data_IF_376565307775
#
_entry.id   IF_376565307775
#
_cell.length_a   1.000
_cell.length_b   1.000
_cell.length_c   1.000
_cell.angle_alpha   90.00
_cell.angle_beta   90.00
_cell.angle_gamma   90.00
#
_symmetry.space_group_name_H-M   'P 1'
#
loop_
_entity.id
_entity.type
_entity.pdbx_description
1 polymer ?
#
# COMPACT_ATOMS: atom_id res chain seq x y z
N UNK A 1 -5.04 34.86 0.86
CA UNK A 1 -5.94 33.76 0.93
C UNK A 1 -5.59 33.18 3.24
N UNK A 2 -6.55 33.38 3.49
CA UNK A 2 -6.29 32.04 4.91
C UNK A 2 -5.86 30.75 5.15
N UNK A 3 -4.80 30.66 5.10
CA UNK A 3 -4.34 29.48 4.97
C UNK A 3 -4.64 28.54 6.64
N UNK A 4 -6.31 28.30 6.57
CA UNK A 4 -6.21 27.54 7.71
C UNK A 4 -6.10 26.22 7.73
N UNK A 5 -5.24 25.87 9.04
CA UNK A 5 -5.37 24.42 8.99
C UNK A 5 -6.31 23.41 10.10
N UNK A 6 -6.66 22.61 9.08
CA UNK A 6 -7.96 22.02 9.29
C UNK A 6 -7.22 20.29 9.93
N UNK A 7 -7.86 20.25 11.50
CA UNK A 7 -7.32 18.97 12.43
C UNK A 7 -8.01 17.35 11.38
N UNK A 8 -7.32 16.76 11.09
CA UNK A 8 -7.52 15.56 10.41
C UNK A 8 -7.71 14.17 11.80
N UNK A 9 -6.78 14.36 12.57
CA UNK A 9 -6.90 13.20 13.44
C UNK A 9 -6.51 14.28 15.27
N UNK A 10 -7.57 14.00 16.03
CA UNK A 10 -7.77 14.60 17.27
C UNK A 10 -7.32 13.57 18.42
N UNK A 11 -6.32 13.68 18.91
CA UNK A 11 -6.17 13.30 20.41
C UNK A 11 -6.48 11.51 20.73
N UNK A 12 -5.66 10.99 19.75
CA UNK A 12 -5.81 9.19 19.74
C UNK A 12 -4.48 8.62 20.92
N UNK A 13 -5.21 7.61 21.16
CA UNK A 13 -4.35 6.64 22.04
C UNK A 13 -4.41 5.23 22.05
N UNK A 14 -3.00 4.82 21.81
CA UNK A 14 -3.60 2.90 21.68
C UNK A 14 -2.02 2.50 21.46
N UNK A 15 -2.12 1.21 21.27
CA UNK A 15 -0.79 0.38 21.45
C UNK A 15 -1.23 -0.53 20.26
N UNK A 16 0.25 -1.55 20.13
CA UNK A 16 -0.31 -2.72 19.33
C UNK A 16 0.85 -3.61 19.64
N UNK A 17 0.91 -4.77 20.05
CA UNK A 17 2.35 -6.08 20.58
C UNK A 17 2.46 -6.97 19.32
N UNK A 18 3.90 -7.35 20.11
CA UNK A 18 4.32 -8.67 19.04
C UNK A 18 3.30 -9.52 18.93
N UNK A 19 2.96 -9.78 17.72
CA UNK A 19 2.05 -11.80 17.58
C UNK A 19 0.77 -10.83 17.24
N UNK A 20 0.22 -9.50 17.27
CA UNK A 20 -0.66 -8.96 17.29
C UNK A 20 -1.31 -8.16 15.96
N UNK A 21 -2.53 -8.53 15.45
CA UNK A 21 -2.90 -7.50 14.26
C UNK A 21 -3.93 -6.69 14.97
N UNK A 22 -3.83 -5.24 14.21
CA UNK A 22 -4.44 -4.26 14.67
C UNK A 22 -5.52 -3.62 13.81
N UNK A 23 -6.66 -3.74 13.70
CA UNK A 23 -7.57 -3.11 12.49
C UNK A 23 -8.05 -1.52 12.81
N UNK A 24 -7.38 -0.46 11.84
CA UNK A 24 -8.12 0.48 12.04
C UNK A 24 -9.13 0.55 10.71
N UNK A 25 -10.63 1.02 11.38
CA UNK A 25 -11.49 0.65 11.10
C UNK A 25 -12.41 2.22 10.94
N UNK A 26 -13.19 2.69 10.14
CA UNK A 26 -14.19 3.48 10.06
C UNK A 26 -14.62 4.43 8.70
N UNK A 27 -15.36 4.85 8.63
CA UNK A 27 -16.00 5.62 7.33
C UNK A 27 -14.56 5.82 6.60
N UNK A 28 -15.41 6.42 5.59
CA UNK A 28 -14.40 6.99 4.33
C UNK A 28 -14.31 8.60 4.86
N UNK A 29 -13.04 8.96 4.50
CA UNK A 29 -12.61 10.47 5.21
C UNK A 29 -12.27 10.34 6.79
N UNK A 30 -12.64 9.30 7.47
CA UNK A 30 -12.22 9.69 8.90
C UNK A 30 -11.25 9.68 9.20
N UNK A 31 -9.95 9.79 8.72
CA UNK A 31 -8.29 9.29 8.36
C UNK A 31 -7.67 8.40 8.86
N UNK A 32 -8.58 7.38 8.42
CA UNK A 32 -7.61 5.84 8.74
C UNK A 32 -6.17 6.13 8.20
N UNK A 33 -6.30 6.49 6.57
CA UNK A 33 -4.64 6.43 5.96
C UNK A 33 -4.07 7.37 6.53
N UNK A 34 -4.41 8.52 7.03
CA UNK A 34 -3.94 9.57 7.45
C UNK A 34 -3.09 8.76 8.92
N UNK A 35 -3.46 8.21 9.38
CA UNK A 35 -3.31 7.50 10.80
C UNK A 35 -2.02 6.35 10.73
N UNK A 36 -2.56 6.16 9.59
CA UNK A 36 -1.58 4.74 9.11
C UNK A 36 -0.47 5.31 8.42
N UNK A 37 -0.40 5.64 7.94
CA UNK A 37 0.47 6.87 7.43
C UNK A 37 1.49 7.67 8.48
N UNK A 38 0.55 7.96 9.50
CA UNK A 38 1.40 9.08 10.32
C UNK A 38 2.52 8.02 11.14
N UNK A 39 1.65 6.84 11.46
CA UNK A 39 2.13 5.68 12.27
C UNK A 39 3.55 5.33 11.36
N UNK A 40 3.62 5.41 10.32
CA UNK A 40 4.51 5.02 9.20
C UNK A 40 5.33 5.63 9.08
N UNK A 41 5.32 6.85 9.54
CA UNK A 41 6.51 8.08 9.41
C UNK A 41 6.74 8.43 7.92
N UNK A 42 5.23 8.82 6.92
CA UNK A 42 5.11 9.05 5.81
C UNK A 42 4.38 10.29 5.64
N UNK A 43 4.26 11.22 6.57
CA UNK A 43 3.48 12.03 6.81
C UNK A 43 4.45 13.13 5.52
N UNK A 44 3.83 13.88 4.39
CA UNK A 44 3.96 15.00 3.67
C UNK A 44 4.61 16.34 4.46
N UNK A 45 5.40 17.21 3.81
CA UNK A 45 5.83 18.04 4.65
C UNK A 45 4.68 19.56 4.84
N UNK A 46 3.91 19.40 4.61
CA UNK A 46 2.41 20.06 4.69
C UNK A 46 1.81 19.98 5.95
N UNK A 47 2.18 18.94 6.18
CA UNK A 47 1.35 18.32 7.31
C UNK A 47 1.82 18.26 9.05
N UNK A 48 1.42 19.14 9.83
CA UNK A 48 2.00 18.72 11.30
C UNK A 48 1.56 17.55 12.29
N UNK A 49 2.47 17.51 12.81
CA UNK A 49 2.43 16.30 13.87
C UNK A 49 2.13 16.87 15.23
N UNK A 50 1.37 16.27 16.53
CA UNK A 50 1.84 16.36 17.49
C UNK A 50 1.63 15.29 18.20
N UNK A 51 2.20 14.91 19.45
CA UNK A 51 1.87 14.06 20.56
C UNK A 51 3.11 13.18 20.12
N UNK A 52 3.20 11.89 20.43
CA UNK A 52 4.71 11.39 20.34
C UNK A 52 4.17 9.67 19.68
N UNK A 53 5.13 8.79 18.72
CA UNK A 53 5.03 8.07 18.28
C UNK A 53 6.01 7.02 18.63
N UNK A 54 5.72 6.05 19.52
CA UNK A 54 7.32 5.28 20.60
C UNK A 54 7.48 3.89 20.06
N UNK A 55 8.15 3.28 19.53
CA UNK A 55 8.42 1.74 19.41
C UNK A 55 9.45 1.06 20.31
N UNK A 56 8.90 -0.03 21.46
CA UNK A 56 9.63 -0.27 22.31
C UNK A 56 9.53 0.41 23.28
N UNK A 57 8.91 2.04 23.43
CA UNK A 57 9.15 2.97 24.53
C UNK A 57 9.99 4.36 24.14
N UNK A 58 10.71 3.81 22.94
CA UNK A 58 11.39 5.30 22.17
C UNK A 58 11.16 5.86 20.55
N UNK A 59 11.35 6.50 21.31
CA UNK A 59 10.94 7.38 19.97
C UNK A 59 12.11 7.78 18.83
N UNK A 60 11.47 6.74 18.09
CA UNK A 60 12.72 6.06 16.45
C UNK A 60 12.08 6.43 15.61
N UNK A 61 13.06 7.03 14.28
CA UNK A 61 12.21 7.24 13.24
C UNK A 61 12.50 5.87 12.35
N UNK A 62 11.35 5.55 11.55
CA UNK A 62 11.04 4.24 11.55
C UNK A 62 12.42 4.19 10.19
N UNK A 63 12.82 3.44 10.08
CA UNK A 63 14.14 2.99 9.15
C UNK A 63 13.07 1.79 8.06
N UNK A 64 13.74 2.12 6.64
CA UNK A 64 13.81 0.97 5.71
C UNK A 64 14.05 -0.12 5.80
N UNK A 65 13.23 -1.28 6.09
CA UNK A 65 13.42 -3.07 6.18
C UNK A 65 13.38 -2.95 7.97
N UNK A 66 12.85 -2.04 8.79
CA UNK A 66 12.51 -2.19 9.96
C UNK A 66 11.16 -2.42 10.20
N UNK A 67 10.40 -1.71 9.47
CA UNK A 67 9.03 -1.58 9.05
C UNK A 67 8.62 -1.84 7.32
N UNK A 68 8.06 -2.31 6.96
CA UNK A 68 7.06 -2.73 5.56
C UNK A 68 5.78 -1.52 5.28
N UNK A 69 5.66 -0.86 4.65
CA UNK A 69 3.99 -0.34 4.37
C UNK A 69 3.89 -0.64 2.63
N UNK A 70 2.36 -1.52 2.54
CA UNK A 70 1.87 -2.15 1.55
C UNK A 70 0.41 -0.49 1.56
N UNK A 71 0.88 0.21 0.10
CA UNK A 71 -0.37 0.81 -0.11
C UNK A 71 -1.33 0.21 -0.65
N UNK A 72 -2.25 1.49 -0.68
CA UNK A 72 -3.50 0.48 -1.34
C UNK A 72 -3.81 0.46 -2.99
N UNK A 73 -3.04 1.06 -3.82
CA UNK A 73 -2.82 0.41 -5.04
C UNK A 73 -1.43 -0.35 -5.38
N UNK A 74 -1.38 -1.09 -5.91
CA UNK A 74 -0.82 -2.41 -6.51
C UNK A 74 0.48 -1.90 -7.18
N UNK A 75 1.52 -1.12 -7.02
CA UNK A 75 2.29 -0.62 -7.94
C UNK A 75 3.46 -2.34 -8.49
N UNK A 76 3.02 -2.79 -9.23
CA UNK A 76 3.39 -3.51 -9.83
C UNK A 76 3.74 -4.23 -11.73
N UNK A 77 5.24 -4.13 -11.90
CA UNK A 77 5.14 -3.64 -13.20
C UNK A 77 4.73 -5.09 -13.89
N UNK A 78 3.83 -4.84 -15.20
CA UNK A 78 2.47 -5.99 -15.38
C UNK A 78 3.15 -6.28 -16.27
N UNK A 79 4.76 -6.45 -16.79
CA UNK A 79 4.86 -7.38 -18.00
C UNK A 79 5.84 -8.42 -17.31
N UNK A 80 6.15 -8.20 -16.25
CA UNK A 80 7.43 -9.06 -15.28
C UNK A 80 6.39 -10.48 -15.04
N UNK A 81 6.75 -11.72 -14.88
CA UNK A 81 5.89 -12.43 -13.89
C UNK A 81 6.21 -12.35 -12.68
N UNK A 82 5.54 -13.21 -11.72
CA UNK A 82 5.27 -12.85 -9.99
C UNK A 82 6.75 -13.67 -9.81
N UNK A 83 7.60 -14.65 -10.32
CA UNK A 83 9.17 -14.31 -9.64
C UNK A 83 9.93 -13.80 -10.05
N UNK A 84 10.11 -12.77 -11.59
CA UNK A 84 10.78 -11.81 -11.78
C UNK A 84 10.48 -11.02 -10.58
N UNK A 85 9.38 -10.05 -10.47
CA UNK A 85 9.03 -9.22 -10.16
C UNK A 85 9.36 -9.66 -8.11
N UNK A 86 9.30 -10.25 -7.96
CA UNK A 86 9.69 -10.82 -6.26
C UNK A 86 11.50 -11.08 -6.29
N UNK A 87 11.93 -11.44 -7.42
CA UNK A 87 13.71 -11.53 -7.07
C UNK A 87 14.03 -10.19 -8.01
N UNK A 88 13.90 -9.35 -8.57
CA UNK A 88 14.25 -8.27 -8.70
C UNK A 88 14.06 -7.43 -7.56
N UNK A 89 13.07 -7.60 -6.97
CA UNK A 89 12.78 -6.78 -5.04
C UNK A 89 13.80 -7.34 -4.51
N UNK A 90 14.14 -8.32 -4.07
CA UNK A 90 14.90 -9.90 -3.42
C UNK A 90 16.29 -8.76 -3.71
N UNK A 91 16.70 -8.67 -4.88
CA UNK A 91 18.11 -8.15 -5.34
C UNK A 91 18.08 -7.00 -5.14
N UNK A 92 17.12 -6.07 -5.02
CA UNK A 92 17.19 -4.62 -4.63
C UNK A 92 16.94 -4.36 -2.73
N UNK A 93 16.07 -5.21 -2.38
CA UNK A 93 15.61 -5.14 -1.04
C UNK A 93 16.59 -5.46 0.19
N UNK A 94 17.22 -6.99 -0.70
CA UNK A 94 18.20 -7.97 0.69
C UNK A 94 19.39 -7.06 0.76
N UNK A 95 20.10 -7.79 1.58
CA UNK A 95 21.70 -6.88 2.06
C UNK A 95 22.99 -7.70 1.32
N UNK A 96 23.76 -6.60 0.68
CA UNK A 96 24.65 -7.17 -0.08
C UNK A 96 25.64 -8.15 0.79
N UNK A 97 25.82 -8.69 2.15
CA UNK A 97 25.74 -9.92 3.20
C UNK A 97 25.58 -11.07 2.50
N UNK A 98 24.37 -10.93 1.53
CA UNK A 98 23.43 -12.06 1.01
C UNK A 98 23.62 -13.17 -0.19
N UNK A 99 24.46 -14.17 -0.23
CA UNK A 99 24.45 -14.34 -1.69
C UNK A 99 23.09 -14.58 -2.72
N UNK A 100 23.65 -14.58 -3.85
CA UNK A 100 22.54 -14.48 -4.78
C UNK A 100 21.90 -15.80 -4.89
N UNK A 101 22.34 -16.82 -4.43
CA UNK A 101 21.68 -18.22 -4.08
C UNK A 101 20.20 -18.05 -2.80
N UNK A 102 21.23 -17.26 -1.81
CA UNK A 102 20.29 -17.07 -0.34
C UNK A 102 18.97 -16.19 -0.67
N UNK A 103 19.74 -14.97 -1.58
CA UNK A 103 18.48 -13.63 -1.77
C UNK A 103 16.97 -15.00 -2.88
N UNK A 104 17.44 -15.75 -3.46
CA UNK A 104 16.55 -16.50 -4.43
C UNK A 104 15.52 -17.34 -3.51
N UNK A 105 16.35 -17.88 -2.88
CA UNK A 105 15.59 -18.81 -1.67
C UNK A 105 15.00 -18.41 -0.65
N UNK A 106 15.13 -16.98 -0.17
CA UNK A 106 14.67 -16.17 0.01
C UNK A 106 12.95 -15.94 -0.74
N UNK A 107 13.18 -15.50 -1.56
CA UNK A 107 12.29 -15.07 -2.40
C UNK A 107 11.32 -15.92 -2.87
N UNK A 108 11.74 -17.32 -3.05
CA UNK A 108 10.70 -18.86 -3.45
C UNK A 108 9.86 -19.34 -1.99
N UNK A 109 10.68 -19.03 -0.62
CA UNK A 109 10.03 -19.44 0.54
C UNK A 109 9.00 -18.32 0.76
N UNK A 110 9.24 -16.81 0.30
CA UNK A 110 7.96 -15.63 -0.06
C UNK A 110 6.92 -16.20 -1.21
N UNK A 111 7.22 -16.30 -1.69
CA UNK A 111 6.24 -16.91 -2.90
C UNK A 111 5.53 -17.85 -2.15
N UNK A 112 5.64 -18.76 -1.51
CA UNK A 112 5.58 -20.18 -0.75
C UNK A 112 4.31 -19.78 0.57
N UNK A 113 4.99 -18.72 1.14
CA UNK A 113 4.26 -18.30 2.13
C UNK A 113 2.86 -17.72 1.78
N UNK A 114 3.27 -16.62 0.58
CA UNK A 114 1.75 -16.15 0.13
C UNK A 114 1.36 -16.86 -0.53
N UNK A 115 1.11 -18.75 -0.85
CA UNK A 115 0.53 -19.10 -1.57
C UNK A 115 0.39 -18.97 -2.99
N UNK A 116 1.40 -18.28 -3.50
CA UNK A 116 1.96 -17.70 -5.40
C UNK A 116 2.37 -18.81 -6.52
N UNK A 117 2.52 -20.23 -5.33
CA UNK A 117 3.96 -20.79 -6.35
C UNK A 117 3.07 -21.59 -7.74
N UNK A 118 1.73 -21.52 -7.79
CA UNK A 118 1.12 -21.80 -9.38
C UNK A 118 1.01 -20.83 -10.06
N UNK A 119 1.23 -19.48 -9.57
CA UNK A 119 1.36 -18.35 -10.47
C UNK A 119 2.76 -17.86 -10.87
N UNK A 120 3.59 -18.57 -10.37
CA UNK A 120 4.91 -18.10 -10.18
C UNK A 120 5.41 -17.55 -11.44
N UNK A 121 5.30 -18.74 -12.52
CA UNK A 121 5.86 -18.24 -14.36
C UNK A 121 4.60 -17.41 -14.80
N UNK A 122 3.74 -16.95 -14.16
CA UNK A 122 1.98 -15.83 -14.74
C UNK A 122 3.11 -14.77 -15.10
N UNK A 123 2.60 -14.31 -16.25
CA UNK A 123 2.45 -12.68 -16.30
C UNK A 123 2.17 -11.75 -15.97
N UNK A 124 1.86 -10.55 -14.81
CA UNK A 124 1.47 -10.03 -13.88
C UNK A 124 0.06 -9.44 -14.30
N UNK A 125 0.08 -9.04 -15.50
CA UNK A 125 -0.60 -8.19 -16.31
C UNK A 125 -1.41 -9.32 -17.32
N UNK A 126 -0.87 -10.11 -17.67
CA UNK A 126 -1.04 -10.65 -18.91
C UNK A 126 -0.26 -10.18 -20.51
N UNK A 127 -0.88 -11.15 -21.27
CA UNK A 127 -0.51 -10.56 -22.54
C UNK A 127 -1.62 -10.57 -23.81
N UNK A 128 -1.42 -10.12 -24.87
CA UNK A 128 -2.72 -10.04 -26.05
C UNK A 128 -3.02 -11.28 -25.53
N UNK A 129 -4.59 -11.35 -25.53
CA UNK A 129 -5.58 -12.34 -25.59
C UNK A 129 -5.13 -13.76 -24.11
N UNK A 130 -4.38 -13.22 -23.27
CA UNK A 130 -3.90 -14.09 -21.65
C UNK A 130 -4.33 -13.57 -20.73
N UNK A 131 -5.03 -14.14 -20.70
CA UNK A 131 -5.67 -13.24 -18.87
C UNK A 131 -4.67 -13.44 -17.79
N UNK A 132 -3.78 -12.71 -17.25
CA UNK A 132 -3.05 -12.15 -16.22
C UNK A 132 -3.73 -12.78 -14.73
N UNK A 133 -2.96 -11.98 -13.98
CA UNK A 133 -3.21 -12.50 -12.51
C UNK A 133 -4.78 -12.07 -11.70
N UNK A 134 -5.26 -12.52 -11.15
CA UNK A 134 -6.39 -12.26 -10.59
C UNK A 134 -6.18 -10.90 -9.80
N UNK A 135 -7.05 -9.96 -9.24
CA UNK A 135 -6.80 -8.96 -8.05
C UNK A 135 -6.57 -9.40 -6.63
N UNK A 136 -6.81 -10.60 -6.61
CA UNK A 136 -6.21 -11.31 -5.13
C UNK A 136 -4.73 -11.70 -5.54
N UNK A 137 -4.46 -11.98 -6.05
CA UNK A 137 -3.21 -12.88 -6.86
C UNK A 137 -2.21 -11.74 -7.10
N UNK A 138 -2.71 -10.33 -7.74
CA UNK A 138 -2.03 -9.25 -7.78
C UNK A 138 -1.84 -8.84 -6.31
N UNK A 139 -2.28 -8.74 -5.42
CA UNK A 139 -2.34 -8.15 -3.84
C UNK A 139 -1.49 -9.10 -3.44
N UNK A 140 -1.61 -10.23 -3.25
CA UNK A 140 -0.39 -11.40 -2.87
C UNK A 140 1.14 -10.89 -3.13
N UNK A 141 1.17 -10.60 -4.50
CA UNK A 141 2.37 -10.19 -4.85
C UNK A 141 3.09 -8.98 -4.80
N UNK A 142 2.30 -7.91 -4.15
CA UNK A 142 2.39 -6.72 -3.99
C UNK A 142 2.84 -6.78 -2.53
N UNK A 143 2.13 -7.47 -1.37
CA UNK A 143 2.44 -8.24 0.46
C UNK A 143 3.46 -9.10 0.01
N UNK A 144 3.77 -9.58 -0.98
CA UNK A 144 5.11 -10.56 -1.09
C UNK A 144 6.33 -9.96 -1.19
N UNK A 145 6.42 -8.86 -1.89
CA UNK A 145 7.60 -7.87 -2.05
C UNK A 145 7.95 -7.18 -0.48
N UNK A 146 6.87 -6.53 -0.10
CA UNK A 146 6.95 -5.64 0.88
C UNK A 146 7.17 -7.07 2.53
N UNK A 147 7.08 -7.90 2.23
CA UNK A 147 7.72 -8.93 3.15
C UNK A 147 8.69 -9.61 3.14
N UNK A 148 9.37 -9.09 2.07
CA UNK A 148 11.28 -10.20 1.76
C UNK A 148 11.80 -9.57 3.08
N UNK A 149 11.47 -8.42 3.36
CA UNK A 149 12.62 -7.92 4.31
C UNK A 149 12.64 -8.60 5.36
N UNK A 150 11.40 -9.61 6.13
CA UNK A 150 11.21 -10.09 7.15
C UNK A 150 10.93 -8.89 8.33
N UNK A 151 10.34 -7.77 8.11
CA UNK A 151 10.04 -6.59 8.85
C UNK A 151 9.63 -7.05 10.25
N UNK A 152 9.59 -6.56 11.05
CA UNK A 152 8.85 -6.70 12.28
C UNK A 152 7.19 -5.26 12.53
N UNK A 153 7.63 -5.01 12.15
CA UNK A 153 6.28 -4.03 12.11
C UNK A 153 6.20 -3.56 10.34
N UNK A 154 4.41 -4.12 9.94
CA UNK A 154 3.89 -4.21 8.94
C UNK A 154 2.62 -3.26 8.41
N UNK A 155 3.01 -2.45 7.68
CA UNK A 155 1.29 -1.59 7.56
C UNK A 155 0.49 -1.71 6.07
N UNK A 156 -0.53 -1.56 6.63
CA UNK A 156 -1.27 -2.37 5.28
C UNK A 156 -2.09 -1.56 5.08
N UNK A 157 -2.52 -0.63 3.75
CA UNK A 157 -3.12 0.36 3.83
C UNK A 157 -4.42 -0.60 2.77
N UNK A 158 -5.43 -0.75 3.77
CA UNK A 158 -6.92 -1.33 3.15
C UNK A 158 -6.31 -2.21 2.06
N UNK A 159 -5.40 -3.78 2.37
CA UNK A 159 -5.39 -4.85 1.75
C UNK A 159 -6.45 -5.50 1.18
N UNK A 160 -7.99 -5.55 1.75
CA UNK A 160 -9.00 -6.18 1.03
C UNK A 160 -9.59 -5.37 0.02
N UNK A 161 -9.29 -4.03 -0.20
CA UNK A 161 -9.89 -3.31 -1.20
C UNK A 161 -9.85 -4.21 -2.75
N UNK A 162 -10.93 -3.90 -3.43
CA UNK A 162 -11.31 -4.67 -4.66
C UNK A 162 -11.10 -6.41 -4.91
N UNK A 163 -10.92 -7.05 -3.79
CA UNK A 163 -11.17 -8.29 -4.06
C UNK A 163 -12.49 -8.44 -3.35
N UNK A 164 -12.92 -10.08 -3.57
CA UNK A 164 -14.12 -11.16 -3.00
C UNK A 164 -13.76 -11.14 -1.53
N UNK A 165 -15.14 -11.33 -0.97
CA UNK A 165 -14.54 -12.29 0.38
C UNK A 165 -13.57 -13.70 0.83
N UNK A 166 -14.03 -14.14 -0.70
CA UNK A 166 -13.38 -15.43 -0.42
C UNK A 166 -11.58 -15.09 -0.37
N UNK A 167 -11.34 -13.93 -1.81
CA UNK A 167 -9.48 -13.62 -1.52
C UNK A 167 -9.16 -13.02 -0.55
N UNK A 168 -10.03 -12.08 -0.30
CA UNK A 168 -9.50 -11.37 0.95
C UNK A 168 -9.83 -11.87 2.40
N UNK A 169 -10.21 -13.34 2.70
CA UNK A 169 -10.47 -14.14 3.68
C UNK A 169 -8.53 -14.56 3.57
N UNK A 170 -8.84 -14.99 2.09
CA UNK A 170 -7.09 -15.69 1.96
C UNK A 170 -6.02 -15.10 2.09
N UNK A 171 -6.45 -13.92 1.72
CA UNK A 171 -5.26 -12.90 1.84
C UNK A 171 -5.13 -12.38 3.48
N UNK A 172 -5.45 -12.24 4.22
CA UNK A 172 -6.27 -11.91 5.63
C UNK A 172 -5.11 -12.85 6.41
N UNK A 173 -5.80 -14.12 6.27
CA UNK A 173 -5.10 -15.30 7.01
C UNK A 173 -3.89 -15.33 6.71
N UNK A 174 -3.61 -15.25 5.54
CA UNK A 174 -1.72 -15.35 4.97
C UNK A 174 -1.46 -14.68 5.86
N UNK A 175 -1.59 -12.98 5.85
CA UNK A 175 -0.50 -12.37 6.62
C UNK A 175 -0.87 -12.70 8.05
N UNK A 176 -2.15 -13.06 8.88
CA UNK A 176 -1.83 -13.25 9.87
C UNK A 176 -1.20 -14.18 10.53
N UNK A 177 -1.14 -15.38 9.47
CA UNK A 177 -0.30 -16.92 9.86
C UNK A 177 1.45 -16.19 9.72
N UNK A 178 1.56 -15.26 9.02
CA UNK A 178 2.75 -14.90 9.08
C UNK A 178 3.59 -14.38 10.45
N UNK A 179 2.69 -13.66 10.87
CA UNK A 179 2.46 -13.12 12.41
C UNK A 179 3.16 -14.32 13.37
N UNK A 180 1.84 -15.66 13.51
CA UNK A 180 2.20 -16.29 14.57
C UNK A 180 3.78 -16.70 14.54
N UNK A 181 3.99 -16.99 13.56
CA UNK A 181 5.52 -17.39 13.33
C UNK A 181 6.59 -16.52 13.82
N UNK A 182 6.52 -16.00 13.47
CA UNK A 182 7.93 -14.38 13.62
C UNK A 182 7.68 -13.44 14.70
N UNK A 183 6.49 -13.00 15.43
CA UNK A 183 5.74 -12.14 16.27
C UNK A 183 6.36 -11.05 15.54
N UNK A 184 5.36 -10.90 14.49
CA UNK A 184 5.49 -9.42 13.75
C UNK A 184 4.33 -8.61 14.71
N UNK A 185 4.42 -7.19 14.11
CA UNK A 185 3.25 -6.29 14.57
C UNK A 185 2.29 -5.59 13.70
N UNK A 186 1.11 -6.29 13.09
CA UNK A 186 0.52 -5.95 12.21
C UNK A 186 -0.49 -4.71 12.41
N UNK A 187 -0.64 -3.71 11.07
CA UNK A 187 -1.73 -2.80 11.68
C UNK A 187 -2.05 -2.15 10.17
N UNK A 188 -3.45 -2.40 9.82
CA UNK A 188 -4.03 -2.53 8.82
C UNK A 188 -5.02 -1.70 8.51
N UNK A 189 -5.29 -0.55 7.76
CA UNK A 189 -6.70 0.17 7.81
C UNK A 189 -7.96 -0.65 7.01
N UNK A 190 -8.40 -1.01 7.05
CA UNK A 190 -9.41 -1.71 6.51
C UNK A 190 -10.90 -1.03 6.68
N UNK A 191 -11.72 -0.75 5.58
CA UNK A 191 -13.22 -0.28 5.48
C UNK A 191 -14.46 -1.35 6.04
N UNK A 192 -14.33 -2.66 5.06
CA UNK A 192 -15.55 -3.29 5.78
C UNK A 192 -15.21 -4.82 5.12
N UNK A 193 -14.79 -5.51 6.33
CA UNK A 193 -14.26 -6.81 6.39
C UNK A 193 -15.85 -8.11 6.59
N UNK A 194 -15.58 -8.90 5.69
CA UNK A 194 -16.47 -9.94 6.33
C UNK A 194 -15.96 -10.64 7.62
N UNK A 195 -17.60 -10.86 8.31
CA UNK A 195 -17.39 -11.18 9.52
C UNK A 195 -15.88 -12.90 9.67
N UNK A 196 -15.35 -13.54 8.65
CA UNK A 196 -14.39 -14.58 8.99
C UNK A 196 -12.85 -13.56 8.56
N UNK A 197 -12.86 -11.77 8.36
CA UNK A 197 -11.91 -11.66 8.56
C UNK A 197 -11.70 -10.95 9.75
N UNK A 198 -13.06 -10.00 10.30
CA UNK A 198 -13.05 -9.33 11.51
C UNK A 198 -12.06 -10.39 12.75
N UNK A 199 -12.97 -11.81 12.47
CA UNK A 199 -12.30 -12.74 13.34
C UNK A 199 -10.52 -12.53 13.52
N UNK A 200 -10.11 -12.81 12.43
CA UNK A 200 -8.50 -12.64 12.09
C UNK A 200 -8.01 -11.33 13.16
N UNK A 201 -8.37 -10.50 13.93
CA UNK A 201 -8.37 -9.66 14.31
C UNK A 201 -8.12 -9.20 16.21
N UNK A 202 -6.97 -8.77 16.48
CA UNK A 202 -6.86 -9.26 17.94
C UNK A 202 -7.37 -7.86 18.58
N UNK A 203 -7.08 -6.55 18.08
CA UNK A 203 -7.52 -5.51 18.42
C UNK A 203 -8.08 -4.63 17.44
N UNK A 204 -9.01 -3.42 17.90
CA UNK A 204 -10.09 -2.47 16.60
C UNK A 204 -9.80 -1.29 17.38
N UNK A 205 -9.63 -0.43 16.29
CA UNK A 205 -9.56 0.91 16.77
C UNK A 205 -10.40 0.90 15.22
N UNK A 206 -11.69 2.19 15.93
CA UNK A 206 -12.35 2.68 15.36
C UNK A 206 -12.40 4.35 15.38
N UNK A 207 -12.49 4.47 13.89
CA UNK A 207 -12.67 5.87 13.88
C UNK A 207 -13.39 6.56 13.03
N UNK A 208 -13.96 8.11 13.80
CA UNK A 208 -15.05 8.29 13.24
C UNK A 208 -14.40 10.05 12.96
N UNK A 209 -14.84 10.81 11.79
CA UNK A 209 -13.92 12.38 11.94
C UNK A 209 -12.71 12.71 12.55
N UNK A 210 -11.80 11.74 12.59
CA UNK A 210 -10.60 11.88 13.05
C UNK A 210 -10.53 11.32 14.76
N UNK A 211 -11.73 10.78 15.18
CA UNK A 211 -11.84 10.79 16.88
C UNK A 211 -12.02 9.52 16.93
N UNK A 212 -11.00 9.14 17.69
CA UNK A 212 -11.44 7.61 18.49
C UNK A 212 -13.08 7.22 19.16
N UNK A 213 -13.27 6.18 18.68
CA UNK A 213 -15.25 5.65 18.79
C UNK A 213 -14.63 4.64 19.70
N UNK A 214 -13.70 3.96 19.82
CA UNK A 214 -13.32 2.87 20.32
C UNK A 214 -12.25 2.21 19.99
N UNK A 215 -11.18 1.85 21.45
CA UNK A 215 -9.64 1.16 20.90
C UNK A 215 -10.01 -0.32 22.14
N UNK A 216 -9.41 -1.18 21.76
CA UNK A 216 -9.79 -2.29 22.51
C UNK A 216 -9.57 -3.56 21.76
N UNK A 217 -9.88 -4.90 22.22
CA UNK A 217 -10.11 -6.17 22.05
C UNK A 217 -11.44 -6.04 20.60
N UNK A 218 -10.82 -6.49 19.44
CA UNK A 218 -12.48 -6.56 18.64
C UNK A 218 -13.45 -7.16 19.26
N UNK A 219 -12.58 -8.70 19.77
CA UNK A 219 -14.43 -9.17 20.71
C UNK A 219 -15.39 -8.50 21.11
N UNK A 220 -14.76 -7.73 22.08
CA UNK A 220 -14.95 -6.81 23.35
C UNK A 220 -15.95 -5.41 22.27
N UNK A 221 -16.02 -5.12 21.44
CA UNK A 221 -16.40 -4.03 20.63
C UNK A 221 -17.86 -4.13 20.63
N UNK A 222 -18.45 -5.69 20.44
CA UNK A 222 -20.04 -5.66 20.39
C UNK A 222 -20.57 -5.36 21.69
N UNK A 223 -19.74 -5.86 22.63
CA UNK A 223 -20.44 -5.85 24.11
C UNK A 223 -20.56 -4.10 24.22
N UNK A 224 -19.06 -3.01 23.82
CA UNK A 224 -19.26 -1.65 24.19
C UNK A 224 -20.23 -1.09 23.10
N UNK A 225 -20.79 -1.72 22.35
CA UNK A 225 -21.91 -1.04 21.35
C UNK A 225 -23.23 -1.24 21.95
N UNK A 226 -23.54 -2.22 22.35
CA UNK A 226 -24.67 -2.91 23.22
C UNK A 226 -24.69 -2.28 24.73
N UNK A 227 -23.76 -2.10 25.48
CA UNK A 227 -23.63 -0.71 26.77
C UNK A 227 -23.98 0.01 26.84
N UNK A 228 -23.59 1.16 24.80
CA UNK A 228 -24.07 2.17 24.99
C UNK A 228 -25.59 2.38 23.88
N UNK A 229 -26.42 1.20 24.09
CA UNK A 229 -27.28 1.59 23.63
C UNK A 229 -27.52 1.01 22.13
N UNK A 230 -26.53 0.97 21.41
CA UNK A 230 -26.40 0.51 20.00
C UNK A 230 -26.18 -1.23 20.16
N UNK A 231 -26.79 -2.03 20.46
CA UNK A 231 -26.50 -3.71 20.36
C UNK A 231 -26.56 -4.06 18.83
N UNK A 232 -25.58 -5.08 18.80
CA UNK A 232 -25.69 -5.48 16.91
C UNK A 232 -26.78 -6.52 16.93
N UNK A 233 -27.45 -6.44 16.05
CA UNK A 233 -28.49 -7.05 15.62
C UNK A 233 -28.03 -8.71 15.06
N UNK A 234 -28.77 -9.48 15.48
CA UNK A 234 -28.48 -11.64 15.63
C UNK A 234 -27.70 -11.93 14.55
N UNK A 235 -28.12 -11.68 13.52
CA UNK A 235 -27.89 -11.68 11.67
C UNK A 235 -27.33 -10.64 11.24
N UNK A 236 -26.51 -10.05 11.82
CA UNK A 236 -25.66 -8.64 10.78
C UNK A 236 -24.37 -8.78 11.62
N UNK A 237 -23.75 -9.17 10.25
CA UNK A 237 -22.05 -8.71 10.56
C UNK A 237 -21.41 -7.53 11.56
N UNK A 238 -21.05 -7.74 12.86
CA UNK A 238 -20.87 -6.71 13.28
C UNK A 238 -19.66 -5.48 12.84
N UNK A 239 -19.04 -5.95 11.73
CA UNK A 239 -18.48 -4.56 11.27
C UNK A 239 -18.83 -3.46 10.47
N UNK A 240 -19.99 -3.96 9.68
CA UNK A 240 -21.19 -3.50 9.55
C UNK A 240 -21.76 -2.43 9.97
N UNK A 241 -22.60 -3.18 11.07
CA UNK A 241 -23.05 -2.58 12.01
C UNK A 241 -22.21 -1.21 12.60
N UNK A 242 -21.22 -1.49 13.19
CA UNK A 242 -20.05 -0.66 13.85
C UNK A 242 -20.17 0.93 12.45
N UNK A 243 -20.02 0.44 11.26
CA UNK A 243 -19.50 1.70 10.66
C UNK A 243 -20.83 2.21 10.42
N UNK A 244 -22.18 1.63 9.86
CA UNK A 244 -23.42 2.29 10.14
C UNK A 244 -23.35 2.93 11.11
N UNK A 245 -23.33 2.93 12.26
CA UNK A 245 -23.47 3.75 13.40
C UNK A 245 -22.49 4.80 13.50
N UNK A 246 -21.55 4.83 13.18
CA UNK A 246 -20.62 6.13 13.11
C UNK A 246 -20.42 6.41 11.81
N UNK A 247 -20.90 6.45 10.68
CA UNK A 247 -21.13 7.18 9.03
C UNK A 247 -21.97 8.26 9.52
N UNK A 248 -21.62 9.54 8.81
CA UNK A 248 -22.22 10.60 9.16
C UNK A 248 -23.11 10.74 7.56
N UNK A 249 -22.47 10.20 6.78
CA UNK A 249 -23.00 10.15 4.95
C UNK A 249 -24.41 9.89 4.57
N UNK A 250 -24.80 9.22 5.15
CA UNK A 250 -26.30 7.99 5.44
C UNK A 250 -27.29 8.55 6.40
N UNK A 251 -27.02 10.13 7.20
CA UNK A 251 -27.62 10.11 7.85
C UNK A 251 -28.88 10.78 7.73
N UNK A 252 -29.16 11.02 6.08
CA UNK A 252 -30.34 11.66 5.44
C UNK A 252 -31.87 10.41 4.70
N UNK A 253 -31.40 9.45 4.70
CA UNK A 253 -31.57 8.31 4.33
C UNK A 253 -32.88 6.88 4.96
N UNK A 254 -33.54 7.50 5.85
CA UNK A 254 -34.67 7.30 6.32
C UNK A 254 -36.24 7.27 5.63
N UNK A 255 -36.63 6.54 4.61
CA UNK A 255 -37.72 7.09 4.13
C UNK A 255 -38.47 6.26 5.40
N UNK A 256 -38.78 6.10 6.07
CA UNK A 256 -39.31 5.08 6.99
C UNK A 256 -39.96 6.24 8.45
N UNK A 257 -40.95 7.05 7.98
CA UNK A 257 -41.84 7.77 9.14
C UNK A 257 -41.13 7.74 11.02
N UNK A 258 -41.20 9.24 10.60
CA UNK A 258 -41.53 9.29 12.14
C UNK A 258 -41.11 8.83 13.41
N UNK A 259 -40.71 10.50 14.72
CA UNK A 259 -40.31 10.09 15.55
C UNK A 259 -39.13 9.62 16.55
N UNK A 260 -37.79 10.77 17.12
CA UNK A 260 -37.15 10.21 18.16
C UNK A 260 -35.97 10.59 17.62
N UNK A 261 -35.19 9.70 16.65
CA UNK A 261 -33.48 9.26 16.45
C UNK A 261 -32.57 10.52 16.28
N UNK A 262 -31.89 9.99 17.57
CA UNK A 262 -30.87 10.86 18.00
C UNK A 262 -30.02 11.02 16.27
N UNK A 263 -29.52 12.14 16.15
CA UNK A 263 -28.60 12.89 14.79
C UNK A 263 -27.57 11.73 15.24
N UNK A 264 -26.75 11.54 14.06
CA UNK A 264 -25.50 10.48 13.95
C UNK A 264 -24.06 10.73 14.60
N UNK A 265 -24.44 12.43 14.49
CA UNK A 265 -23.45 13.42 15.44
C UNK A 265 -23.77 13.43 16.83
N UNK A 266 -24.62 13.21 16.98
CA UNK A 266 -24.60 12.86 18.57
C UNK A 266 -24.38 11.29 18.76
N UNK A 267 -25.15 10.34 18.44
CA UNK A 267 -24.47 8.87 18.57
C UNK A 267 -23.00 9.02 18.63
N UNK A 268 -22.32 9.74 17.68
CA UNK A 268 -21.01 9.53 17.42
C UNK A 268 -20.39 10.28 18.64
N UNK A 269 -20.88 11.43 19.49
CA UNK A 269 -20.38 12.22 20.66
C UNK A 269 -21.21 11.16 21.51
N UNK A 270 -21.69 10.71 21.66
CA UNK A 270 -22.24 9.49 22.62
C UNK A 270 -21.24 8.55 22.95
N UNK A 271 -20.52 7.96 21.69
CA UNK A 271 -19.74 7.06 21.91
C UNK A 271 -18.78 7.36 22.14
N UNK A 272 -17.94 8.39 21.66
CA UNK A 272 -16.57 8.99 22.16
C UNK A 272 -16.85 9.47 23.58
N UNK A 273 -17.22 9.91 24.26
CA UNK A 273 -17.71 10.11 25.53
C UNK A 273 -17.34 9.24 26.26
N UNK A 274 -18.41 8.51 25.91
CA UNK A 274 -18.79 6.84 27.13
C UNK A 274 -17.12 6.16 26.59
N UNK A 275 -16.55 5.87 25.55
CA UNK A 275 -15.46 5.55 25.67
C UNK A 275 -14.55 6.37 26.22
N UNK A 276 -14.13 7.67 26.71
CA UNK A 276 -13.55 7.79 27.71
C UNK A 276 -13.56 8.33 28.57
N UNK A 277 -14.71 7.71 29.16
CA UNK A 277 -15.22 7.65 30.64
C UNK A 277 -15.12 6.09 30.90
N UNK A 278 -14.62 5.15 29.99
CA UNK A 278 -14.91 3.55 29.97
C UNK A 278 -13.32 3.49 30.92
N UNK A 279 -13.51 2.12 31.55
CA UNK A 279 -12.49 1.00 31.99
C UNK A 279 -11.82 0.87 30.82
N UNK A 280 -12.18 0.46 29.74
CA UNK A 280 -11.04 0.36 28.95
C UNK A 280 -10.36 1.25 28.15
N UNK A 281 -11.05 2.68 27.95
CA UNK A 281 -10.11 3.62 28.07
C UNK A 281 -8.63 4.08 29.21
N UNK A 282 -9.07 3.68 30.45
CA UNK A 282 -8.68 3.61 31.79
C UNK A 282 -7.52 2.48 31.31
N UNK A 283 -7.73 1.35 31.09
CA UNK A 283 -6.77 0.40 30.95
C UNK A 283 -5.66 0.21 29.72
N UNK A 284 -6.17 0.88 28.80
CA UNK A 284 -5.23 1.68 27.52
C UNK A 284 -4.38 2.24 27.30
N UNK A 285 -4.58 3.07 28.49
CA UNK A 285 -3.88 4.54 28.90
C UNK A 285 -2.83 3.66 29.78
N UNK A 286 -3.39 2.95 30.83
CA UNK A 286 -2.33 2.02 31.94
C UNK A 286 -1.43 1.49 30.90
N UNK A 287 -1.59 0.82 30.09
CA UNK A 287 -0.99 -0.25 29.14
C UNK A 287 0.15 0.67 28.55
N UNK A 288 -0.27 1.32 27.73
CA UNK A 288 0.41 2.68 27.07
C UNK A 288 1.75 3.22 27.91
N UNK A 289 1.53 3.71 29.42
CA UNK A 289 2.31 4.32 30.62
C UNK A 289 2.94 2.94 30.51
N UNK A 290 2.83 1.92 30.74
CA UNK A 290 3.39 0.84 31.10
C UNK A 290 4.56 0.31 30.17
N UNK A 291 3.92 0.38 28.65
CA UNK A 291 4.83 -0.05 27.61
C UNK A 291 6.23 1.02 27.39
N UNK A 292 5.69 2.20 28.11
CA UNK A 292 6.42 3.17 27.96
C UNK A 292 7.62 3.18 29.09
N UNK A 293 7.11 3.08 30.34
CA UNK A 293 8.37 3.05 31.25
C UNK A 293 9.24 1.49 31.33
N UNK A 294 8.48 0.08 31.00
CA UNK A 294 9.63 -0.54 30.56
C UNK A 294 10.66 -1.11 29.61
N UNK A 295 10.21 -0.06 28.73
CA UNK A 295 11.02 -0.06 27.88
C UNK A 295 12.15 -1.04 27.26
N UNK A 296 11.02 -2.09 27.33
CA UNK A 296 11.15 -3.88 27.16
C UNK A 296 11.55 -4.01 25.90
N UNK A 297 12.52 -3.91 25.34
CA UNK A 297 12.65 -4.16 23.66
C UNK A 297 13.97 -3.43 23.30
N UNK A 298 15.41 -3.81 23.05
CA UNK A 298 16.47 -2.55 22.34
C UNK A 298 15.53 -2.18 21.36
N UNK A 299 16.83 -1.02 20.47
CA UNK A 299 16.31 -0.52 20.10
C UNK A 299 16.43 -1.05 18.52
N UNK A 300 15.28 -1.15 18.03
CA UNK A 300 15.21 -1.87 16.10
C UNK A 300 16.73 -1.27 15.80
N UNK A 301 17.41 -2.56 15.54
CA UNK A 301 18.97 -2.41 14.86
C UNK A 301 18.91 -1.55 13.58
N UNK A 302 19.43 -0.90 13.49
CA UNK A 302 19.70 0.37 12.71
C UNK A 302 20.60 0.07 11.16
N UNK A 303 20.58 -1.17 11.57
CA UNK A 303 21.55 -1.28 10.01
C UNK A 303 21.17 -2.00 9.21
N UNK A 304 20.06 -2.18 8.32
CA UNK A 304 20.38 -3.07 6.78
C UNK A 304 20.49 -2.24 5.73
N UNK A 305 21.63 -2.45 5.14
CA UNK A 305 22.36 -2.29 4.15
C UNK A 305 21.45 -2.42 2.90
N UNK A 306 21.03 -1.41 2.02
CA UNK A 306 20.52 -1.53 0.83
C UNK A 306 21.67 -2.33 -0.11
N UNK A 307 20.63 -2.97 -0.86
CA UNK A 307 22.16 -3.62 -2.41
C UNK A 307 23.09 -2.17 -2.45
N UNK A 308 24.15 -2.15 -3.17
CA UNK A 308 25.25 -1.26 -3.60
C UNK A 308 24.23 -0.42 -4.80
N UNK A 309 25.00 1.00 -4.93
CA UNK A 309 24.18 1.79 -6.14
C UNK A 309 24.71 0.71 -7.45
N UNK A 310 25.42 0.32 -7.78
CA UNK A 310 26.27 -0.73 -8.99
C UNK A 310 25.12 -1.65 -8.85
N UNK A 311 25.12 -2.17 -7.90
CA UNK A 311 23.79 -3.38 -7.83
C UNK A 311 23.10 -3.34 -8.10
N UNK A 312 22.55 -1.80 -7.80
CA UNK A 312 20.53 -1.20 -7.97
C UNK A 312 20.91 -0.95 -9.64
N UNK A 313 21.76 0.12 -9.75
CA UNK A 313 21.64 0.05 -11.48
C UNK A 313 21.93 -1.05 -12.24
N UNK A 314 22.59 -2.18 -12.26
CA UNK A 314 22.59 -3.16 -12.94
C UNK A 314 21.02 -4.01 -13.24
N UNK A 315 20.70 -4.18 -11.91
CA UNK A 315 19.83 -4.98 -12.02
C UNK A 315 18.49 -3.89 -12.27
N UNK A 316 18.06 -2.49 -11.85
CA UNK A 316 17.30 -2.16 -12.44
C UNK A 316 17.30 -1.79 -14.36
N UNK A 317 18.44 -1.59 -14.67
CA UNK A 317 18.68 -1.79 -16.10
C UNK A 317 17.91 -2.81 -16.76
N UNK A 318 18.89 -3.96 -16.08
CA UNK A 318 17.99 -5.45 -16.53
C UNK A 318 16.43 -5.83 -16.39
N UNK A 319 15.92 -5.38 -15.50
CA UNK A 319 14.67 -5.06 -15.47
C UNK A 319 13.85 -4.17 -16.21
N UNK A 320 14.64 -3.47 -16.87
CA UNK A 320 13.90 -2.50 -17.53
C UNK A 320 14.07 -2.93 -18.94
N UNK A 321 14.94 -3.21 -19.34
CA UNK A 321 15.15 -4.32 -20.36
C UNK A 321 14.31 -5.41 -20.52
N UNK A 322 13.96 -6.25 -19.77
CA UNK A 322 13.05 -7.05 -19.96
C UNK A 322 11.33 -6.72 -20.07
N UNK A 323 11.56 -5.32 -19.22
CA UNK A 323 10.25 -4.69 -19.37
C UNK A 323 10.17 -4.12 -21.02
N UNK A 324 11.10 -3.35 -21.47
CA UNK A 324 10.86 -2.91 -22.69
C UNK A 324 11.18 -3.75 -24.17
N UNK A 325 11.81 -5.28 -23.94
CA UNK A 325 11.37 -6.53 -24.98
C UNK A 325 10.12 -6.80 -25.24
N UNK A 326 9.77 -7.05 -23.88
CA UNK A 326 7.98 -7.84 -23.77
C UNK A 326 6.97 -6.86 -23.81
N UNK A 327 7.03 -5.91 -23.40
CA UNK A 327 6.38 -4.54 -24.72
C UNK A 327 6.22 -4.08 -25.37
N UNK A 328 6.15 -5.27 -26.64
CA UNK A 328 5.65 -5.48 -27.98
C UNK A 328 4.89 -4.19 -28.26
N UNK A 329 4.17 -3.71 -28.03
CA UNK A 329 3.06 -2.59 -28.22
C UNK A 329 3.65 -1.17 -28.59
N UNK A 330 4.43 -0.84 -27.31
CA UNK A 330 5.34 0.30 -27.06
C UNK A 330 6.29 0.84 -27.92
N UNK A 331 7.30 -0.28 -27.61
CA UNK A 331 8.70 -0.30 -27.94
C UNK A 331 8.90 -0.10 -29.49
N UNK A 332 8.37 -1.51 -30.06
CA UNK A 332 8.34 -2.18 -31.03
C UNK A 332 7.86 -1.53 -32.39
N UNK A 333 6.46 -0.79 -31.96
CA UNK A 333 6.08 0.47 -32.87
C UNK A 333 6.60 1.61 -32.99
N UNK A 334 7.28 1.81 -31.85
CA UNK A 334 8.48 3.23 -31.80
C UNK A 334 9.66 2.65 -33.18
N UNK A 335 10.10 1.48 -32.46
CA UNK A 335 11.24 1.42 -33.65
C UNK A 335 11.16 0.95 -35.04
N UNK A 336 9.72 0.18 -35.39
CA UNK A 336 8.92 0.66 -36.97
C UNK A 336 8.51 2.02 -36.98
N UNK A 337 7.98 3.01 -36.67
CA UNK A 337 7.93 4.21 -36.85
C UNK A 337 9.12 4.72 -37.20
N UNK A 338 10.64 4.57 -36.66
CA UNK A 338 12.25 4.89 -36.75
C UNK A 338 12.01 4.70 -37.86
N UNK A 339 12.21 3.35 -38.28
CA UNK A 339 12.41 2.44 -39.50
C UNK A 339 12.03 3.16 -41.21
N UNK A 340 10.27 3.31 -40.77
CA UNK A 340 9.66 3.52 -41.95
C UNK A 340 9.92 5.14 -41.73
N UNK A 341 10.27 5.72 -40.70
CA UNK A 341 10.37 7.26 -41.30
C UNK A 341 12.26 7.56 -41.52
N UNK A 342 13.29 6.92 -41.71
CA UNK A 342 14.39 6.38 -42.19
C UNK A 342 14.61 6.26 -43.08
N UNK A 343 13.76 5.01 -43.81
CA UNK A 343 13.26 4.67 -45.31
C UNK A 343 12.54 5.80 -46.01
N UNK A 344 11.63 6.38 -45.70
CA UNK A 344 10.98 7.60 -46.36
C UNK A 344 12.25 9.18 -46.57
N UNK A 345 12.82 9.28 -45.45
CA UNK A 345 13.74 9.73 -45.43
C UNK A 345 14.91 9.79 -46.73
N UNK A 346 15.18 8.75 -46.60
CA UNK A 346 16.30 7.90 -47.47
C UNK A 346 15.88 7.80 -49.39
N UNK A 347 14.85 7.42 -48.84
CA UNK A 347 13.80 7.60 -50.92
C UNK A 347 14.10 8.85 -51.36
N UNK A 348 13.53 9.81 -50.06
CA UNK A 348 12.86 11.72 -50.77
C UNK A 348 14.39 12.23 -51.17
N UNK A 349 15.37 11.78 -50.05
CA UNK A 349 16.71 12.06 -50.39
C UNK A 349 18.11 11.63 -50.97
N UNK A 350 17.40 10.58 -51.70
CA UNK A 350 18.67 9.58 -52.69
C UNK A 350 19.39 10.49 -53.33
N UNK A 351 20.47 10.20 -53.44
CA UNK A 351 21.81 10.80 -54.36
C UNK A 351 21.30 12.34 -53.87
N UNK A 352 22.05 13.00 -53.34
CA UNK A 352 21.79 14.29 -52.97
C UNK A 352 23.25 14.92 -53.96
N UNK A 353 23.36 15.05 -54.70
CA UNK A 353 24.74 15.56 -55.41
C UNK A 353 25.41 17.06 -54.75
N UNK A 354 26.45 17.62 -55.77
CA UNK A 354 27.18 18.41 -54.63
C UNK A 354 26.65 19.73 -55.56
N UNK A 355 25.81 20.27 -55.59
CA UNK A 355 25.27 21.48 -56.07
C UNK A 355 24.75 22.47 -54.94
N UNK A 356 25.00 23.76 -55.13
CA UNK A 356 24.35 24.83 -54.31
C UNK A 356 22.64 24.71 -53.45
N UNK A 357 21.93 24.12 -54.56
CA UNK A 357 20.41 23.21 -54.48
C UNK A 357 20.72 22.30 -53.43
N UNK A 358 21.69 21.66 -53.23
CA UNK A 358 21.85 20.25 -52.51
C UNK A 358 22.66 20.68 -50.79
N UNK A 359 23.37 22.12 -50.71
CA UNK A 359 23.36 22.46 -49.21
C UNK A 359 21.79 22.62 -48.93
N UNK A 360 21.28 23.04 -49.15
CA UNK A 360 19.56 23.66 -49.07
C UNK A 360 18.89 22.03 -48.13
N UNK A 361 18.94 21.22 -49.03
CA UNK A 361 18.54 19.86 -49.32
C UNK A 361 19.13 19.33 -47.82
N UNK A 362 20.50 19.60 -48.02
CA UNK A 362 21.02 18.66 -46.54
C UNK A 362 20.53 19.81 -45.01
N UNK A 363 20.33 21.01 -45.05
CA UNK A 363 19.95 21.93 -44.06
C UNK A 363 18.54 21.09 -44.08
N UNK A 364 17.92 21.32 -44.90
CA UNK A 364 16.34 20.41 -44.49
C UNK A 364 15.89 19.25 -43.83
N UNK A 365 16.78 18.40 -44.37
CA UNK A 365 16.91 16.86 -43.36
C UNK A 365 17.62 17.02 -41.86
N UNK A 366 18.77 17.70 -41.50
CA UNK A 366 19.02 17.95 -40.36
C UNK A 366 17.70 18.62 -39.43
N UNK A 367 17.28 19.52 -40.06
CA UNK A 367 15.98 20.13 -39.12
C UNK A 367 14.77 19.10 -39.23
N UNK A 368 14.58 18.37 -40.08
CA UNK A 368 13.67 17.82 -39.94
C UNK A 368 13.78 16.33 -39.51
N UNK A 369 15.36 15.66 -38.94
CA UNK A 369 16.12 14.63 -38.04
C UNK A 369 15.36 15.28 -36.66
N UNK A 370 16.05 16.25 -36.47
CA UNK A 370 16.11 17.28 -35.01
C UNK A 370 14.68 17.50 -34.52
N UNK A 371 13.58 18.11 -35.10
CA UNK A 371 12.63 18.37 -34.88
C UNK A 371 11.88 17.12 -34.61
N UNK A 372 11.91 16.03 -35.24
CA UNK A 372 11.28 14.81 -35.31
C UNK A 372 11.69 13.75 -34.03
N UNK A 373 12.85 13.66 -34.00
CA UNK A 373 13.57 13.13 -32.68
C UNK A 373 13.10 14.06 -31.69
N UNK A 374 12.95 15.22 -31.67
CA UNK A 374 12.27 15.89 -30.06
C UNK A 374 10.69 15.91 -29.98
N UNK A 375 9.72 15.61 -30.97
CA UNK A 375 8.34 15.02 -30.99
C UNK A 375 8.63 13.88 -30.28
N UNK A 376 9.38 12.94 -31.05
CA UNK A 376 9.16 11.69 -30.31
C UNK A 376 9.43 11.32 -28.86
N UNK A 377 10.33 12.32 -28.46
CA UNK A 377 11.29 12.20 -27.02
C UNK A 377 9.49 12.30 -26.08
N UNK A 378 8.86 13.41 -26.51
CA UNK A 378 7.39 13.09 -25.83
C UNK A 378 6.75 11.69 -25.45
N UNK A 379 6.81 11.76 -26.85
CA UNK A 379 5.71 9.91 -26.52
C UNK A 379 6.81 8.85 -25.20
N UNK A 380 7.90 9.71 -24.94
CA UNK A 380 8.41 8.20 -23.94
C UNK A 380 8.08 8.68 -22.57
N UNK A 381 7.78 9.72 -22.07
CA UNK A 381 6.77 10.21 -20.99
C UNK A 381 5.81 9.54 -20.13
N UNK A 382 4.97 9.17 -20.82
CA UNK A 382 4.31 7.70 -19.99
C UNK A 382 4.58 6.88 -19.12
N UNK A 383 5.42 6.26 -20.45
CA UNK A 383 6.64 4.94 -19.98
C UNK A 383 7.49 4.91 -18.69
N UNK A 384 8.08 6.43 -18.84
CA UNK A 384 8.63 7.03 -17.86
C UNK A 384 8.09 7.28 -16.26
N UNK A 385 6.82 7.74 -16.37
CA UNK A 385 5.73 7.66 -15.45
C UNK A 385 5.00 6.75 -14.60
N UNK A 386 5.04 5.78 -15.16
CA UNK A 386 4.56 4.43 -14.73
C UNK A 386 5.67 3.62 -13.92
N UNK A 387 6.66 3.70 -14.59
CA UNK A 387 8.15 3.34 -14.22
C UNK A 387 8.50 3.63 -12.74
N UNK A 388 8.43 5.37 -12.49
CA UNK A 388 8.54 5.84 -11.24
C UNK A 388 7.67 5.22 -10.30
N UNK A 389 6.66 4.89 -10.48
CA UNK A 389 5.97 4.09 -9.70
C UNK A 389 5.98 3.26 -9.16
N UNK A 390 6.70 2.68 -9.90
CA UNK A 390 7.58 1.12 -8.72
C UNK A 390 8.56 1.00 -9.02
#
# INVERSE_FOLDING_TARGET
GRGGSRSILQGLTGYTKPGEVLAIMGPSGCGKSTLLDTLAGRLGSNTRQSGDILINGHKQALAYGTSAYVTQDDALITTLTVREAVYYSAQLQLPNSMSKSEKKDRADMTIREMGLQDCMNTIIGGYWGAKGLSGGQKRRVSICIEILTRPKLLFLDEPTSGLDSAASYYVMSRIASLDQREGRTIITSIHQPSSEVFALFHNLCLLSSGRTVYFGPASAANQFFALNGFPCPTLQNPSDHFLRTINKDFGEDIEQGSAGKKTTEEMIDILVMSYKSSSSYQEVRREVAELICKKEGGALEKKRSHASFLTQCFVLTRRSFVNMYRDLGYYWLRVAVYVSMALGLGTIFYDIGSSYSSIQARGSIIMFITSMLTLMTIGGFPSFVEDMKV
#
